data_IF_046418359316
#
_entry.id   IF_046418359316
#
_cell.length_a   1.000
_cell.length_b   1.000
_cell.length_c   1.000
_cell.angle_alpha   90.00
_cell.angle_beta   90.00
_cell.angle_gamma   90.00
#
_symmetry.space_group_name_H-M   'P 1'
#
loop_
_entity.id
_entity.type
_entity.pdbx_description
1 polymer ?
#
# COMPACT_ATOMS: atom_id res chain seq x y z
N UNK A 1 -5.98 20.02 -7.81
CA UNK A 1 -4.89 18.94 -7.10
C UNK A 1 -4.09 18.56 -8.05
N UNK A 2 -2.72 17.70 -7.28
CA UNK A 2 -1.66 17.19 -8.09
C UNK A 2 -1.20 16.04 -7.31
N UNK A 3 -0.72 15.38 -7.95
CA UNK A 3 -0.38 14.00 -7.44
C UNK A 3 1.18 13.68 -7.48
N UNK A 4 1.88 13.33 -6.95
CA UNK A 4 3.28 12.56 -7.24
C UNK A 4 3.83 11.40 -6.87
N UNK A 5 3.96 10.08 -8.14
CA UNK A 5 4.62 9.05 -7.18
C UNK A 5 5.92 9.07 -7.84
N UNK A 6 6.47 8.32 -7.41
CA UNK A 6 8.53 7.84 -7.79
C UNK A 6 8.87 6.30 -7.57
N UNK A 7 8.94 5.83 -8.32
CA UNK A 7 9.31 4.45 -8.55
C UNK A 7 10.44 4.07 -9.26
N UNK A 8 11.37 3.29 -8.65
CA UNK A 8 12.34 2.50 -9.87
C UNK A 8 12.02 1.01 -10.34
N UNK A 9 12.46 1.15 -11.76
CA UNK A 9 12.69 -0.02 -11.81
C UNK A 9 13.72 -0.28 -13.58
N UNK A 10 13.82 -1.59 -13.19
CA UNK A 10 15.37 -1.88 -13.94
C UNK A 10 14.85 -1.93 -15.88
N UNK A 11 14.14 -1.10 -16.08
CA UNK A 11 13.96 -1.17 -17.46
C UNK A 11 14.97 -0.03 -18.17
N UNK A 12 15.53 -0.65 -19.26
CA UNK A 12 15.90 0.77 -19.92
C UNK A 12 15.09 1.24 -20.55
N UNK A 13 15.14 2.43 -20.54
CA UNK A 13 14.58 3.85 -20.50
C UNK A 13 13.50 3.57 -22.18
N UNK A 14 13.05 2.13 -22.79
CA UNK A 14 12.31 1.37 -23.82
C UNK A 14 11.57 0.26 -23.39
N UNK A 15 11.80 0.12 -22.02
CA UNK A 15 11.09 -1.13 -21.60
C UNK A 15 9.86 -0.91 -20.67
N UNK A 16 9.79 0.56 -20.19
CA UNK A 16 8.84 1.06 -19.44
C UNK A 16 7.72 1.65 -20.94
N UNK A 17 7.71 1.53 -21.68
CA UNK A 17 6.53 1.20 -22.81
C UNK A 17 5.55 0.89 -22.63
N UNK A 18 4.91 1.46 -21.48
CA UNK A 18 3.04 1.13 -21.33
C UNK A 18 2.81 1.87 -22.46
N UNK A 19 3.03 0.80 -23.23
CA UNK A 19 2.35 1.05 -24.80
C UNK A 19 0.80 1.60 -24.75
N UNK A 20 0.45 2.37 -23.95
CA UNK A 20 -0.92 3.04 -23.80
C UNK A 20 -1.77 3.84 -25.14
N UNK A 21 -2.56 2.94 -26.02
CA UNK A 21 -3.77 3.13 -26.48
C UNK A 21 -4.95 3.13 -26.30
N UNK A 22 -6.08 4.04 -26.18
CA UNK A 22 -7.45 3.63 -26.97
C UNK A 22 -8.49 3.92 -25.64
N UNK A 23 -9.83 3.42 -26.05
CA UNK A 23 -10.57 2.75 -25.09
C UNK A 23 -10.70 1.43 -24.76
N UNK A 24 -9.13 1.26 -25.45
CA UNK A 24 -8.43 -0.05 -24.98
C UNK A 24 -7.48 0.92 -23.71
N UNK A 25 -6.40 0.12 -23.01
CA UNK A 25 -5.88 0.11 -21.57
C UNK A 25 -5.43 1.02 -21.14
N UNK A 26 -4.70 2.32 -21.86
CA UNK A 26 -3.96 3.05 -22.11
C UNK A 26 -3.71 4.57 -22.74
N UNK A 27 -3.03 5.08 -22.18
CA UNK A 27 -2.97 6.91 -22.50
C UNK A 27 -1.58 6.94 -23.72
N UNK A 28 -2.54 8.04 -24.43
CA UNK A 28 -1.82 8.36 -25.84
C UNK A 28 -0.65 9.42 -25.42
N UNK A 29 0.30 8.69 -25.92
CA UNK A 29 1.78 10.11 -25.33
C UNK A 29 2.02 10.18 -27.21
N UNK A 30 1.17 11.54 -27.18
CA UNK A 30 1.85 12.67 -28.07
C UNK A 30 2.54 13.75 -27.90
N UNK A 31 4.01 13.75 -27.49
CA UNK A 31 4.93 14.69 -27.23
C UNK A 31 4.98 15.97 -28.26
N UNK A 32 4.64 15.67 -29.22
CA UNK A 32 4.50 16.49 -29.99
C UNK A 32 3.48 17.90 -30.38
N UNK A 33 2.37 16.94 -29.82
CA UNK A 33 1.08 18.15 -29.72
C UNK A 33 1.63 19.33 -29.02
N UNK A 34 0.70 20.19 -29.59
CA UNK A 34 0.53 21.44 -28.95
C UNK A 34 -0.18 21.39 -27.38
N UNK A 35 -1.09 20.61 -27.28
CA UNK A 35 -1.59 19.95 -25.80
C UNK A 35 -0.90 19.22 -25.23
N UNK A 36 0.21 18.66 -25.60
CA UNK A 36 1.76 18.08 -24.67
C UNK A 36 2.33 19.01 -24.37
N UNK A 37 2.65 20.11 -24.96
CA UNK A 37 3.29 21.54 -24.54
C UNK A 37 2.65 22.08 -23.39
N UNK A 38 0.69 22.61 -23.48
CA UNK A 38 0.29 22.73 -22.18
C UNK A 38 0.32 22.29 -21.19
N UNK A 39 0.12 20.23 -21.48
CA UNK A 39 0.17 19.72 -20.16
C UNK A 39 1.19 19.92 -19.54
N UNK A 40 2.32 20.27 -20.15
CA UNK A 40 4.12 19.98 -19.84
C UNK A 40 4.22 21.27 -18.97
N UNK A 41 3.67 22.42 -19.99
CA UNK A 41 3.90 23.94 -18.59
C UNK A 41 2.66 23.43 -17.56
N UNK A 42 1.46 23.59 -17.98
CA UNK A 42 0.92 23.17 -16.73
C UNK A 42 1.29 22.25 -15.51
N UNK A 43 2.13 21.37 -15.97
CA UNK A 43 3.01 20.57 -15.15
C UNK A 43 4.22 21.50 -14.04
N UNK A 44 4.56 21.94 -15.01
CA UNK A 44 5.71 22.49 -14.39
C UNK A 44 5.70 23.59 -13.59
N UNK A 45 4.27 24.47 -13.41
CA UNK A 45 4.01 25.36 -12.74
C UNK A 45 3.66 24.46 -11.39
N UNK A 46 3.50 23.26 -11.36
CA UNK A 46 2.90 22.70 -10.04
C UNK A 46 4.24 22.15 -9.51
N UNK A 47 5.03 22.23 -10.26
CA UNK A 47 7.07 21.40 -9.49
C UNK A 47 7.64 22.20 -8.67
N UNK A 48 7.55 21.67 -7.35
CA UNK A 48 8.32 22.25 -6.67
C UNK A 48 9.83 23.41 -7.50
N UNK A 49 10.54 24.66 -6.71
CA UNK A 49 11.05 24.76 -7.83
C UNK A 49 12.45 24.15 -7.49
N UNK A 50 12.52 23.63 -6.67
CA UNK A 50 14.17 22.58 -6.36
C UNK A 50 14.04 21.47 -7.55
N UNK A 51 12.79 20.82 -7.74
CA UNK A 51 12.59 19.92 -9.25
C UNK A 51 12.44 20.42 -10.33
N UNK A 52 12.15 21.74 -10.23
CA UNK A 52 12.21 22.45 -12.18
C UNK A 52 13.23 21.53 -13.09
N UNK A 53 14.50 21.91 -12.84
CA UNK A 53 15.89 21.32 -13.08
C UNK A 53 15.75 20.32 -14.21
N UNK A 54 15.39 19.13 -12.96
CA UNK A 54 15.08 17.93 -13.57
C UNK A 54 14.26 17.29 -14.12
N UNK A 55 12.95 18.22 -13.86
CA UNK A 55 11.71 17.93 -14.63
C UNK A 55 11.91 18.34 -16.32
N UNK A 56 12.41 19.68 -15.98
CA UNK A 56 12.92 20.06 -17.70
C UNK A 56 13.73 19.26 -18.40
N UNK A 57 14.73 18.72 -18.11
CA UNK A 57 15.91 17.67 -19.21
C UNK A 57 15.36 16.37 -18.95
N UNK A 58 14.32 15.95 -18.20
CA UNK A 58 13.86 14.33 -18.31
C UNK A 58 13.17 14.39 -19.90
N UNK A 59 12.94 13.50 -20.58
CA UNK A 59 12.10 12.86 -21.47
C UNK A 59 11.03 12.70 -20.46
N UNK A 60 9.38 13.17 -21.24
CA UNK A 60 8.27 12.62 -20.81
C UNK A 60 7.20 12.36 -21.35
N UNK A 61 6.69 11.12 -20.97
CA UNK A 61 5.62 10.53 -21.11
C UNK A 61 4.29 11.67 -20.96
N UNK A 62 3.12 11.94 -22.07
CA UNK A 62 2.04 12.58 -21.37
C UNK A 62 1.14 12.08 -21.44
N UNK A 63 0.12 12.03 -20.04
CA UNK A 63 -0.74 11.51 -19.83
C UNK A 63 -1.99 11.73 -20.15
N UNK A 64 -3.02 11.68 -20.52
CA UNK A 64 -4.71 11.69 -20.67
C UNK A 64 -5.56 10.73 -20.82
N UNK A 65 -6.23 11.05 -19.83
CA UNK A 65 -7.67 10.31 -19.30
C UNK A 65 -8.64 10.92 -19.85
N UNK A 66 -9.59 10.76 -20.85
CA UNK A 66 -11.10 10.97 -21.22
C UNK A 66 -11.82 10.43 -20.83
N UNK A 67 -11.88 9.53 -19.59
CA UNK A 67 -13.02 9.51 -18.40
C UNK A 67 -12.97 10.37 -17.22
N UNK A 68 -11.82 10.81 -16.68
CA UNK A 68 -11.73 11.50 -15.53
C UNK A 68 -11.34 13.01 -15.74
N UNK A 69 -10.85 12.83 -17.07
CA UNK A 69 -10.11 14.15 -17.38
C UNK A 69 -8.99 14.62 -16.65
N UNK A 70 -8.75 13.87 -16.27
CA UNK A 70 -6.80 13.91 -15.75
C UNK A 70 -6.07 13.79 -17.21
N UNK A 71 -5.40 15.02 -16.75
CA UNK A 71 -3.77 14.42 -17.71
C UNK A 71 -2.64 15.26 -16.48
N UNK A 72 -1.38 14.82 -17.24
CA UNK A 72 -0.60 14.57 -16.52
C UNK A 72 1.04 14.26 -17.27
N UNK A 73 1.66 13.73 -16.86
CA UNK A 73 3.20 13.48 -17.01
C UNK A 73 4.11 12.34 -16.48
N UNK A 74 4.63 11.51 -16.91
CA UNK A 74 5.85 10.24 -16.50
C UNK A 74 6.91 10.79 -16.68
N UNK A 75 7.65 10.78 -16.08
CA UNK A 75 9.27 11.30 -16.41
C UNK A 75 10.19 10.57 -15.53
N UNK A 76 11.26 10.18 -16.25
CA UNK A 76 12.63 9.54 -15.72
C UNK A 76 13.51 10.84 -14.78
N UNK A 77 13.51 10.80 -13.73
CA UNK A 77 14.09 12.11 -12.64
C UNK A 77 14.75 11.27 -11.91
N UNK A 78 16.26 11.93 -11.88
CA UNK A 78 17.13 11.12 -11.07
C UNK A 78 17.10 9.79 -10.86
N UNK A 79 17.28 8.50 -11.56
CA UNK A 79 16.77 7.37 -11.74
C UNK A 79 15.60 6.59 -11.39
N UNK A 80 14.29 7.69 -11.17
CA UNK A 80 13.49 7.22 -10.69
C UNK A 80 12.36 7.76 -11.57
N UNK A 81 11.05 7.03 -11.67
CA UNK A 81 9.83 7.09 -12.54
C UNK A 81 9.42 8.16 -11.75
N UNK A 82 8.75 9.32 -12.12
CA UNK A 82 8.04 9.80 -11.31
C UNK A 82 6.38 10.36 -12.56
N UNK A 83 5.02 9.97 -11.86
CA UNK A 83 4.16 10.22 -12.59
C UNK A 83 3.56 11.58 -11.62
N UNK A 84 3.19 12.72 -12.44
CA UNK A 84 2.66 13.58 -11.94
C UNK A 84 1.08 14.20 -12.67
N UNK A 85 0.25 13.74 -12.11
CA UNK A 85 -1.15 14.29 -12.22
C UNK A 85 -1.98 15.64 -11.55
N UNK A 86 -2.67 16.07 -13.17
CA UNK A 86 -3.16 17.28 -12.46
C UNK A 86 -4.92 16.77 -12.54
N UNK A 87 -5.37 16.95 -12.04
CA UNK A 87 -6.74 17.20 -11.19
C UNK A 87 -7.77 17.96 -10.38
N UNK A 88 -8.53 18.37 -10.67
CA UNK A 88 -9.09 19.31 -9.90
C UNK A 88 -10.18 18.63 -8.70
N UNK A 89 -10.38 17.32 -8.27
CA UNK A 89 -11.21 16.12 -7.81
C UNK A 89 -9.73 15.15 -7.08
N UNK A 90 -10.36 15.22 -5.54
CA UNK A 90 -9.46 15.02 -5.14
C UNK A 90 -9.45 12.89 -5.20
N UNK A 91 -10.81 12.66 -5.37
CA UNK A 91 -11.19 11.13 -5.01
C UNK A 91 -10.97 10.48 -6.61
N UNK A 92 -11.07 11.47 -7.93
CA UNK A 92 -11.02 10.92 -8.96
C UNK A 92 -9.15 10.95 -8.97
N UNK A 93 -8.24 11.73 -8.70
CA UNK A 93 -7.10 11.32 -8.59
C UNK A 93 -6.40 10.50 -7.92
N UNK A 94 -7.42 9.94 -6.48
CA UNK A 94 -6.47 9.03 -5.70
C UNK A 94 -6.66 7.73 -6.63
N UNK A 95 -8.22 7.39 -7.48
CA UNK A 95 -8.58 6.57 -8.00
C UNK A 95 -7.31 6.07 -9.36
N UNK A 96 -7.40 7.42 -10.30
CA UNK A 96 -6.48 7.44 -11.16
C UNK A 96 -4.88 6.92 -10.39
N UNK A 97 -4.22 7.43 -9.58
CA UNK A 97 -3.04 6.66 -8.74
C UNK A 97 -3.19 5.20 -8.45
N UNK A 98 -4.36 4.66 -7.78
CA UNK A 98 -4.72 3.13 -7.47
C UNK A 98 -4.72 2.52 -8.59
N UNK A 99 -5.16 2.89 -9.86
CA UNK A 99 -5.28 2.18 -11.34
C UNK A 99 -4.05 2.36 -11.70
N UNK A 100 -3.20 3.30 -12.08
CA UNK A 100 -1.92 3.09 -12.39
C UNK A 100 -1.04 2.47 -11.73
N UNK A 101 -0.89 2.43 -10.75
CA UNK A 101 0.22 1.74 -9.41
C UNK A 101 -0.28 0.34 -9.53
N UNK A 102 -1.94 -0.18 -9.93
CA UNK A 102 -2.32 -1.38 -9.85
C UNK A 102 -1.65 -1.77 -11.26
N UNK A 103 -2.00 -1.64 -12.14
CA UNK A 103 -1.84 -1.50 -13.58
C UNK A 103 -0.16 -1.81 -13.65
N UNK A 104 0.38 -1.28 -13.43
CA UNK A 104 1.81 -1.33 -13.86
C UNK A 104 2.73 -2.79 -12.88
N UNK A 105 1.97 -3.05 -11.18
CA UNK A 105 2.48 -4.06 -10.51
C UNK A 105 2.11 -5.33 -11.43
N UNK A 106 0.70 -5.01 -11.79
CA UNK A 106 0.41 -6.36 -12.94
C UNK A 106 0.98 -6.86 -14.03
N UNK A 107 1.49 -6.09 -14.67
CA UNK A 107 2.40 -5.98 -16.24
C UNK A 107 3.72 -6.21 -15.04
N UNK A 108 4.91 -5.79 -14.39
CA UNK A 108 5.70 -6.62 -13.94
C UNK A 108 5.71 -7.98 -13.39
N UNK A 109 3.93 -8.33 -12.75
CA UNK A 109 4.39 -9.59 -12.83
C UNK A 109 3.84 -10.42 -13.46
N UNK A 110 3.66 -10.32 -14.66
CA UNK A 110 3.51 -11.12 -16.21
C UNK A 110 4.58 -10.82 -16.53
N UNK A 111 5.68 -10.43 -16.60
CA UNK A 111 7.19 -10.39 -16.84
C UNK A 111 8.05 -10.05 -16.41
N UNK A 112 7.21 -11.34 -15.03
CA UNK A 112 8.53 -12.01 -14.19
C UNK A 112 9.41 -10.52 -13.78
N UNK A 113 9.26 -9.62 -13.72
CA UNK A 113 10.11 -8.27 -13.30
C UNK A 113 10.22 -7.57 -12.17
N UNK A 114 10.95 -7.26 -11.70
CA UNK A 114 10.29 -6.44 -9.81
C UNK A 114 10.41 -5.30 -10.20
N UNK A 115 9.53 -4.22 -9.78
CA UNK A 115 9.15 -2.62 -9.57
C UNK A 115 9.38 -2.43 -8.41
N UNK A 116 10.82 -1.78 -7.91
CA UNK A 116 10.87 -1.18 -6.87
C UNK A 116 10.06 0.06 -6.49
N UNK A 117 8.73 0.21 -5.48
CA UNK A 117 8.23 1.64 -5.17
C UNK A 117 9.41 1.99 -4.43
N UNK A 118 9.36 3.08 -4.18
CA UNK A 118 10.74 3.68 -3.23
C UNK A 118 9.76 3.82 -2.00
N UNK A 119 10.01 3.84 -0.29
CA UNK A 119 9.41 3.89 0.65
C UNK A 119 9.09 5.57 0.36
N UNK A 120 9.23 6.23 -0.15
CA UNK A 120 8.26 7.56 -0.35
C UNK A 120 6.91 7.81 -0.59
N UNK A 121 5.85 8.49 0.60
CA UNK A 121 4.53 8.25 0.36
C UNK A 121 3.94 8.75 -1.16
N UNK A 122 2.99 8.13 -2.02
CA UNK A 122 2.02 8.57 -2.56
C UNK A 122 1.78 10.55 -2.05
N UNK A 123 2.03 11.38 -2.84
CA UNK A 123 1.83 12.73 -2.16
C UNK A 123 0.71 13.60 -3.03
N UNK A 124 -0.86 13.83 -2.54
CA UNK A 124 -1.64 14.66 -3.07
C UNK A 124 -1.69 15.75 -2.45
N UNK A 125 -1.48 17.02 -3.13
CA UNK A 125 -1.50 18.29 -3.28
C UNK A 125 -2.39 19.28 -3.76
N UNK A 126 -3.10 20.00 -3.39
CA UNK A 126 -3.49 21.39 -4.05
C UNK A 126 -2.89 22.15 -4.90
N UNK A 127 -3.52 22.62 -5.66
CA UNK A 127 -1.83 23.58 -6.74
C UNK A 127 -1.52 24.83 -6.24
N UNK A 128 -2.25 25.29 -4.77
CA UNK A 128 -1.68 26.05 -4.20
C UNK A 128 -0.84 26.02 -2.73
N UNK A 129 -0.74 24.94 -2.83
CA UNK A 129 -0.33 24.15 -1.19
C UNK A 129 1.26 23.56 -1.52
N UNK A 130 2.23 23.98 -0.34
CA UNK A 130 3.12 23.06 -0.29
C UNK A 130 3.30 21.97 0.56
N UNK A 131 2.37 22.11 0.94
CA UNK A 131 2.08 20.43 2.07
C UNK A 131 1.27 19.63 1.21
N UNK A 132 0.97 18.70 1.22
CA UNK A 132 0.75 17.31 0.62
C UNK A 132 -1.00 17.53 2.01
N UNK A 133 -2.06 17.22 1.19
CA UNK A 133 -3.16 16.52 1.92
C UNK A 133 -3.20 15.01 2.44
N UNK A 134 -3.19 14.42 0.99
CA UNK A 134 -3.41 12.88 1.18
C UNK A 134 -1.83 12.39 1.24
N UNK A 135 -1.55 11.25 2.16
CA UNK A 135 -0.46 10.66 1.86
C UNK A 135 -0.76 8.90 1.60
N UNK A 136 -0.30 8.26 0.22
CA UNK A 136 -0.47 6.98 0.36
C UNK A 136 0.32 5.66 -0.17
N UNK A 137 0.30 4.81 0.89
CA UNK A 137 1.56 4.19 0.70
C UNK A 137 1.05 2.90 -0.06
N UNK A 138 2.09 2.37 -0.76
CA UNK A 138 1.88 1.98 -2.11
C UNK A 138 2.31 -0.18 -1.70
N UNK A 139 1.04 -0.45 -1.71
CA UNK A 139 1.55 -2.06 -1.22
C UNK A 139 1.44 -2.91 -2.01
N UNK A 140 2.97 -3.20 -3.04
CA UNK A 140 3.05 -3.78 -4.06
C UNK A 140 3.61 -5.17 -3.63
N UNK A 141 4.24 -5.66 -2.65
CA UNK A 141 4.31 -7.20 -2.14
C UNK A 141 3.63 -7.55 -1.48
N UNK A 142 3.74 -8.74 -1.76
CA UNK A 142 3.17 -9.65 -0.24
C UNK A 142 3.79 -9.00 1.24
N UNK A 143 5.16 -9.00 1.07
CA UNK A 143 5.89 -8.60 1.94
C UNK A 143 5.57 -7.23 2.47
N UNK A 144 5.00 -6.33 2.09
CA UNK A 144 4.84 -5.07 2.75
C UNK A 144 3.65 -5.13 2.58
N UNK A 145 2.62 -5.60 2.40
CA UNK A 145 1.12 -5.68 2.90
C UNK A 145 1.21 -6.70 4.30
N UNK A 146 2.26 -7.67 4.39
CA UNK A 146 2.38 -8.32 5.42
C UNK A 146 2.72 -7.29 6.90
N UNK A 147 3.99 -6.51 6.31
CA UNK A 147 4.58 -5.41 7.44
C UNK A 147 3.83 -4.31 7.50
N UNK A 148 2.85 -3.57 6.35
CA UNK A 148 1.87 -2.85 7.02
C UNK A 148 0.76 -3.14 8.08
N UNK A 149 -0.06 -4.80 7.70
CA UNK A 149 -1.03 -5.29 8.59
C UNK A 149 -0.07 -5.27 10.21
N UNK A 150 1.05 -6.04 10.06
CA UNK A 150 1.42 -6.06 11.47
C UNK A 150 1.60 -4.80 12.16
N UNK A 151 2.23 -3.63 11.41
CA UNK A 151 2.10 -2.40 12.09
C UNK A 151 0.77 -1.80 12.69
N UNK A 152 -0.25 -1.99 11.83
CA UNK A 152 -1.67 -1.44 12.27
C UNK A 152 -2.35 -2.53 12.89
N UNK A 153 -2.14 -3.54 12.64
CA UNK A 153 -2.94 -4.43 13.97
C UNK A 153 -1.66 -5.68 14.75
N UNK A 154 -0.75 -4.62 15.42
CA UNK A 154 0.17 -5.05 16.13
C UNK A 154 -0.39 -5.88 17.30
N UNK A 155 -1.15 -5.33 17.79
CA UNK A 155 -1.59 -6.38 19.25
C UNK A 155 -2.79 -7.77 18.92
N UNK A 156 -3.56 -7.44 17.96
CA UNK A 156 -4.14 -9.01 16.97
C UNK A 156 -3.08 -9.61 17.01
N UNK A 157 -2.23 -9.18 15.87
CA UNK A 157 -1.23 -10.24 15.97
C UNK A 157 -0.18 -10.41 16.66
N UNK A 158 -0.15 -10.27 17.92
CA UNK A 158 1.08 -10.17 19.06
C UNK A 158 -0.08 -11.65 19.85
N UNK A 159 -1.06 -11.00 19.85
CA UNK A 159 -2.37 -11.57 20.53
C UNK A 159 -2.22 -13.45 20.68
N UNK A 160 -2.70 -13.29 18.89
CA UNK A 160 -2.85 -14.50 17.90
C UNK A 160 -0.88 -15.38 18.33
N UNK A 161 -0.51 -14.42 17.80
CA UNK A 161 0.90 -14.90 18.40
C UNK A 161 1.55 -15.45 19.67
N UNK A 162 1.14 -14.45 20.42
CA UNK A 162 1.88 -15.11 21.76
C UNK A 162 0.35 -15.72 22.63
N UNK A 163 -0.84 -16.11 21.98
CA UNK A 163 -1.71 -16.92 22.51
C UNK A 163 -1.48 -18.15 21.80
N UNK A 164 -1.11 -18.50 20.92
CA UNK A 164 -0.79 -19.79 19.71
C UNK A 164 0.31 -20.55 20.47
N UNK A 165 1.41 -19.36 20.54
CA UNK A 165 2.54 -20.43 21.80
C UNK A 165 2.12 -20.66 23.04
N UNK A 166 1.15 -20.16 24.08
CA UNK A 166 0.83 -20.45 25.11
C UNK A 166 -0.26 -21.51 25.13
N UNK A 167 -0.97 -21.63 24.54
CA UNK A 167 -2.00 -22.93 24.08
C UNK A 167 -0.95 -23.92 23.68
N UNK A 168 0.17 -23.95 22.86
CA UNK A 168 1.00 -25.35 22.26
C UNK A 168 2.02 -25.58 23.98
N UNK A 169 2.65 -24.56 24.46
CA UNK A 169 2.80 -24.75 25.87
C UNK A 169 1.68 -25.55 26.89
N UNK A 170 0.42 -25.12 26.89
CA UNK A 170 -0.87 -25.34 27.82
C UNK A 170 -1.38 -26.59 27.43
N UNK A 171 -0.89 -27.30 26.19
CA UNK A 171 -1.35 -28.45 25.50
C UNK A 171 0.03 -29.55 26.07
N UNK A 172 1.43 -29.07 25.52
CA UNK A 172 2.55 -30.40 26.28
C UNK A 172 2.19 -30.26 27.70
N UNK A 173 2.28 -29.75 28.31
CA UNK A 173 1.69 -29.52 29.75
C UNK A 173 0.94 -30.77 30.15
N UNK A 174 -0.27 -30.67 29.87
CA UNK A 174 -1.65 -31.02 30.29
C UNK A 174 -1.73 -32.72 29.19
N UNK A 175 -0.98 -32.97 28.34
CA UNK A 175 -0.76 -33.88 27.55
C UNK A 175 -0.16 -35.05 28.25
N UNK A 176 0.92 -35.26 28.80
CA UNK A 176 1.77 -36.46 29.38
C UNK A 176 0.87 -36.77 31.17
N UNK A 177 -0.07 -35.55 31.87
CA UNK A 177 -1.13 -35.73 32.71
C UNK A 177 -2.02 -36.99 32.38
N UNK A 178 -2.97 -37.47 31.60
CA UNK A 178 -3.26 -39.28 32.11
C UNK A 178 -2.02 -40.14 32.65
N UNK A 179 -0.88 -39.50 32.80
CA UNK A 179 -0.25 -40.97 33.60
C UNK A 179 0.18 -40.90 35.14
N UNK A 180 -0.47 -40.04 35.96
CA UNK A 180 0.15 -39.49 37.00
C UNK A 180 -0.96 -39.50 38.31
N UNK A 181 -0.71 -40.23 39.53
CA UNK A 181 -1.01 -40.69 40.69
C UNK A 181 -2.20 -39.85 41.24
N UNK A 182 -3.41 -40.23 41.47
CA UNK A 182 -4.87 -39.66 42.00
C UNK A 182 -4.56 -39.18 43.58
N UNK A 183 -3.70 -39.58 44.16
CA UNK A 183 -3.56 -39.02 45.26
C UNK A 183 -2.87 -37.48 45.66
N UNK A 184 -1.94 -37.11 44.28
CA UNK A 184 -1.69 -35.73 45.04
C UNK A 184 -2.71 -34.83 44.32
N UNK A 185 -3.40 -34.23 45.56
CA UNK A 185 -4.45 -32.78 45.18
C UNK A 185 -3.38 -31.47 44.52
N UNK A 186 -2.27 -31.47 45.35
CA UNK A 186 -1.74 -29.96 44.53
C UNK A 186 -1.37 -29.92 42.77
N UNK A 187 -1.35 -31.59 42.71
CA UNK A 187 -1.87 -31.45 41.09
C UNK A 187 -2.64 -31.30 40.24
N UNK A 188 -3.67 -32.33 40.93
CA UNK A 188 -5.20 -31.90 40.51
C UNK A 188 -5.92 -30.87 40.53
N UNK A 189 -5.16 -29.54 41.26
CA UNK A 189 -5.48 -28.45 41.56
C UNK A 189 -4.80 -27.23 40.45
N UNK A 190 -3.91 -28.05 39.73
CA UNK A 190 -3.09 -27.16 38.67
C UNK A 190 -3.70 -27.54 37.72
N UNK A 191 -4.52 -28.97 37.40
CA UNK A 191 -4.68 -29.57 35.80
C UNK A 191 -5.97 -28.76 35.69
N UNK A 192 -6.76 -28.51 36.79
CA UNK A 192 -8.17 -27.66 36.25
C UNK A 192 -7.77 -26.39 36.23
N UNK A 193 -7.12 -25.82 37.04
CA UNK A 193 -6.48 -24.56 36.05
C UNK A 193 -6.33 -24.31 34.55
N UNK A 194 -5.30 -24.98 34.52
CA UNK A 194 -4.50 -25.14 33.07
C UNK A 194 -5.73 -25.49 32.10
N UNK A 195 -6.71 -26.81 32.35
CA UNK A 195 -7.88 -27.17 31.49
C UNK A 195 -8.82 -26.21 31.26
N UNK A 196 -9.16 -25.06 32.15
CA UNK A 196 -10.05 -24.09 31.69
C UNK A 196 -9.58 -23.03 31.05
N UNK A 197 -8.27 -22.58 31.53
CA UNK A 197 -7.40 -21.70 30.86
C UNK A 197 -7.11 -21.84 29.16
N UNK A 198 -6.77 -23.41 28.63
CA UNK A 198 -6.70 -23.51 27.52
C UNK A 198 -8.16 -23.05 26.28
N UNK A 199 -9.28 -23.43 26.75
CA UNK A 199 -10.60 -22.93 25.78
C UNK A 199 -10.45 -21.31 25.98
N UNK A 200 -10.11 -20.73 26.81
CA UNK A 200 -10.11 -18.80 26.94
C UNK A 200 -8.82 -18.27 25.95
N UNK A 201 -7.84 -19.06 26.66
CA UNK A 201 -6.66 -18.56 25.46
C UNK A 201 -6.50 -18.91 23.82
N UNK A 202 -7.52 -20.31 23.65
CA UNK A 202 -7.51 -20.73 22.40
C UNK A 202 -8.21 -19.69 21.53
N UNK A 203 -9.81 -19.18 22.30
CA UNK A 203 -10.55 -18.54 21.33
C UNK A 203 -10.26 -17.24 21.24
N UNK A 204 -9.52 -17.00 22.21
CA UNK A 204 -8.44 -15.18 21.99
C UNK A 204 -7.58 -15.27 21.10
N UNK A 205 -6.89 -16.40 21.02
CA UNK A 205 -6.49 -16.06 20.50
C UNK A 205 -6.62 -16.17 18.79
N UNK A 206 -7.77 -17.31 18.82
CA UNK A 206 -8.38 -17.60 17.06
C UNK A 206 -9.00 -16.23 16.56
N UNK A 207 -9.47 -15.68 17.78
CA UNK A 207 -10.28 -14.75 17.40
C UNK A 207 -9.26 -12.84 16.96
N UNK A 208 -8.43 -13.17 17.34
CA UNK A 208 -7.21 -12.14 17.14
C UNK A 208 -6.73 -12.61 15.69
N UNK A 209 -6.16 -13.48 15.54
CA UNK A 209 -5.63 -14.45 14.47
C UNK A 209 -7.07 -14.10 13.39
N UNK A 210 -8.15 -14.61 13.36
CA UNK A 210 -9.13 -14.32 12.15
C UNK A 210 -9.07 -12.67 11.88
N UNK A 211 -9.69 -11.74 12.96
CA UNK A 211 -8.83 -10.42 12.98
C UNK A 211 -7.74 -9.83 12.26
N UNK A 212 -6.79 -10.46 12.36
CA UNK A 212 -5.45 -10.12 11.69
C UNK A 212 -5.35 -10.11 10.09
N UNK A 213 -6.04 -11.74 10.30
CA UNK A 213 -6.08 -12.52 8.70
C UNK A 213 -7.60 -11.50 7.38
N UNK A 214 -8.44 -11.11 8.38
CA UNK A 214 -9.43 -10.29 7.53
C UNK A 214 -8.77 -9.32 6.72
N UNK A 215 -8.17 -8.56 7.64
CA UNK A 215 -7.24 -7.47 7.57
C UNK A 215 -6.52 -7.25 6.63
N UNK A 216 -5.33 -8.49 7.06
CA UNK A 216 -4.08 -8.73 5.73
C UNK A 216 -4.97 -8.78 4.41
N UNK A 217 -6.03 -9.81 4.55
CA UNK A 217 -7.15 -10.09 3.34
C UNK A 217 -7.55 -8.88 2.48
N UNK A 218 -7.83 -7.82 3.18
CA UNK A 218 -8.54 -6.43 2.68
C UNK A 218 -7.63 -5.31 2.39
N UNK A 219 -6.07 -6.04 2.53
CA UNK A 219 -4.98 -5.19 1.73
C UNK A 219 -4.72 -5.87 0.40
N UNK A 220 -5.07 -7.06 0.01
CA UNK A 220 -4.96 -7.53 -1.13
C UNK A 220 -5.83 -6.60 -2.31
N UNK A 221 -7.20 -6.22 -1.83
CA UNK A 221 -7.76 -5.14 -3.09
C UNK A 221 -7.50 -3.82 -3.53
N UNK A 222 -6.70 -3.36 -2.46
CA UNK A 222 -5.74 -1.81 -2.99
C UNK A 222 -4.40 -1.79 -3.29
N UNK A 223 -4.00 -1.31 -4.24
CA UNK A 223 -2.68 -1.19 -4.53
C UNK A 223 -1.68 0.05 -3.88
N UNK A 224 -2.78 0.61 -3.20
CA UNK A 224 -2.46 2.17 -2.56
C UNK A 224 -3.76 2.44 -1.31
N UNK A 225 -2.65 2.71 -0.24
CA UNK A 225 -3.55 2.82 1.22
C UNK A 225 -3.07 4.25 1.24
N UNK A 226 -4.53 5.06 1.33
CA UNK A 226 -4.64 6.29 1.76
C UNK A 226 -4.67 6.66 3.36
N UNK A 227 -4.05 7.80 3.54
CA UNK A 227 -4.13 8.67 5.28
C UNK A 227 -3.85 9.55 4.68
N UNK A 228 -4.62 10.65 5.81
CA UNK A 228 -4.49 12.32 6.06
C UNK A 228 -3.04 12.72 6.36
N UNK A 229 -2.69 13.66 5.73
CA UNK A 229 -1.09 13.84 5.79
C UNK A 229 -0.79 14.30 7.03
N UNK A 230 -0.11 14.42 8.08
CA UNK A 230 -0.13 14.75 9.60
C UNK A 230 -0.79 14.04 10.73
N UNK A 231 -1.86 13.28 10.52
CA UNK A 231 -2.86 12.46 11.26
C UNK A 231 -2.23 11.02 11.44
N UNK A 232 -2.16 10.12 12.45
CA UNK A 232 -1.92 8.60 12.82
C UNK A 232 -2.40 7.92 11.94
N UNK A 233 -2.15 6.82 11.11
CA UNK A 233 -2.44 6.46 10.15
C UNK A 233 -3.42 5.25 10.47
N UNK A 234 -4.03 5.33 12.01
CA UNK A 234 -4.98 5.23 12.66
C UNK A 234 -6.69 5.34 12.46
N UNK A 235 -6.75 7.13 12.01
CA UNK A 235 -7.72 7.87 12.33
C UNK A 235 -7.92 7.74 10.81
N UNK A 236 -7.77 7.93 9.75
CA UNK A 236 -7.91 8.01 8.36
C UNK A 236 -9.23 7.15 7.86
N UNK A 237 -9.40 6.18 8.61
CA UNK A 237 -10.17 4.95 7.77
C UNK A 237 -11.83 5.11 8.48
N UNK A 238 -11.77 6.51 9.23
CA UNK A 238 -13.33 6.70 9.97
C UNK A 238 -14.00 8.08 9.40
N UNK A 239 -12.90 8.84 8.69
CA UNK A 239 -14.01 10.33 8.44
C UNK A 239 -13.67 9.91 6.84
N UNK A 240 -14.05 9.27 5.89
CA UNK A 240 -14.47 9.66 4.29
C UNK A 240 -15.89 8.44 4.19
N UNK A 241 -16.86 8.83 4.94
CA UNK A 241 -18.27 8.08 4.84
C UNK A 241 -19.12 9.33 4.57
#
# INVERSE_FOLDING_TARGET
MHAKIMFTSNFEDESLIIILKGNQWWPVFDQKSKDAEKIVTEMKDSVKESDIPLFLESKKFVLLSAVTETHGTLSFENNTWVLRLLNPNLSLLQLDCQVFVHKCIKHATQMQQTINFYDRPVQLVERNRKDPIIEGKILASKKDRLSYARKQKKVEYSIGVIGLSVFVVLLIVTYPWPFRDPGNQAQMWLFTIFEKLIGSVAITALISYAQFHAFYASLHEDSIKWSIAGEPEKKAIKTLI
#
